data_IF_365749823834
#
_entry.id   IF_365749823834
#
_cell.length_a   1.000
_cell.length_b   1.000
_cell.length_c   1.000
_cell.angle_alpha   90.00
_cell.angle_beta   90.00
_cell.angle_gamma   90.00
#
_symmetry.space_group_name_H-M   'P 1'
#
loop_
_entity.id
_entity.type
_entity.pdbx_description
1 polymer ?
#
# COMPACT_ATOMS: atom_id res chain seq x y z
N UNK A 1 -21.00 12.11 -11.02
CA UNK A 1 -19.86 11.51 -11.33
C UNK A 1 -18.81 11.45 -10.19
N UNK A 2 -18.02 10.78 -9.83
CA UNK A 2 -17.17 10.63 -8.91
C UNK A 2 -16.75 11.49 -8.50
N UNK A 3 -16.55 12.74 -7.03
CA UNK A 3 -15.69 13.60 -6.60
C UNK A 3 -14.21 13.75 -7.07
N UNK A 4 -14.01 12.54 -7.06
CA UNK A 4 -12.20 11.44 -7.16
C UNK A 4 -11.78 11.90 -8.41
N UNK A 5 -12.98 11.83 -9.68
CA UNK A 5 -12.59 11.66 -10.88
C UNK A 5 -12.95 13.80 -11.60
N UNK A 6 -13.84 14.59 -10.87
CA UNK A 6 -13.52 15.76 -10.76
C UNK A 6 -12.49 16.73 -10.60
N UNK A 7 -11.90 15.96 -9.59
CA UNK A 7 -10.56 16.88 -8.68
C UNK A 7 -9.53 16.11 -8.44
N UNK A 8 -9.32 15.97 -9.40
CA UNK A 8 -7.86 14.83 -9.58
C UNK A 8 -6.55 15.69 -8.99
N UNK A 9 -6.34 17.19 -9.45
CA UNK A 9 -5.19 17.86 -8.85
C UNK A 9 -5.35 17.74 -7.16
N UNK A 10 -6.58 17.73 -6.38
CA UNK A 10 -6.86 17.58 -5.30
C UNK A 10 -6.59 16.31 -5.14
N UNK A 11 -7.17 14.97 -5.94
CA UNK A 11 -7.01 13.42 -4.93
C UNK A 11 -5.92 13.15 -5.24
N UNK A 12 -4.69 13.68 -6.00
CA UNK A 12 -3.72 12.92 -6.72
C UNK A 12 -2.53 12.96 -5.65
N UNK A 13 -2.97 14.23 -4.53
CA UNK A 13 -1.97 14.92 -3.94
C UNK A 13 -1.76 13.59 -2.30
N UNK A 14 -0.85 13.47 -1.62
CA UNK A 14 -0.36 12.90 -0.25
C UNK A 14 -1.60 13.71 0.63
N UNK A 15 -2.47 13.51 1.30
CA UNK A 15 -3.88 13.94 1.63
C UNK A 15 -3.80 13.51 3.40
N UNK A 16 -3.44 12.32 3.68
CA UNK A 16 -3.73 11.33 4.35
C UNK A 16 -2.59 11.43 5.67
N UNK A 17 -0.96 11.22 4.77
CA UNK A 17 -0.14 11.23 5.63
C UNK A 17 0.46 12.71 6.42
N UNK A 18 0.59 12.44 7.75
CA UNK A 18 1.54 13.58 8.24
C UNK A 18 2.87 13.67 8.11
N UNK A 19 3.27 15.20 8.19
CA UNK A 19 4.90 15.12 7.55
C UNK A 19 5.92 14.55 8.05
N UNK A 20 5.46 13.62 9.94
CA UNK A 20 5.80 12.79 10.10
C UNK A 20 6.47 11.45 9.26
N UNK A 21 5.32 11.04 8.48
CA UNK A 21 4.91 9.78 7.73
C UNK A 21 5.07 9.66 6.54
N UNK A 22 5.46 11.09 5.85
CA UNK A 22 5.94 11.37 4.73
C UNK A 22 7.34 11.51 5.12
N UNK A 23 7.96 11.59 5.80
CA UNK A 23 9.81 11.47 6.02
C UNK A 23 9.83 10.34 6.36
N UNK A 24 9.09 9.35 6.47
CA UNK A 24 9.10 7.66 7.03
C UNK A 24 7.71 6.90 6.80
N UNK A 25 7.64 7.24 5.51
CA UNK A 25 6.83 5.92 4.63
C UNK A 25 6.57 4.55 5.16
N UNK A 26 7.46 3.76 5.48
CA UNK A 26 7.63 2.50 5.61
C UNK A 26 7.27 2.53 7.64
N UNK A 27 7.28 3.45 8.27
CA UNK A 27 6.53 3.28 9.56
C UNK A 27 5.08 3.32 9.76
N UNK A 28 4.33 4.07 8.12
CA UNK A 28 2.76 3.96 8.26
C UNK A 28 2.91 2.05 8.02
N UNK A 29 3.53 1.50 7.44
CA UNK A 29 3.40 0.34 6.84
C UNK A 29 3.11 -0.81 8.14
N UNK A 30 4.64 -0.66 8.91
CA UNK A 30 5.14 -0.83 10.26
C UNK A 30 3.63 -1.17 11.46
N UNK A 31 3.06 0.11 11.38
CA UNK A 31 1.64 0.39 12.03
C UNK A 31 0.77 -0.30 11.88
N UNK A 32 0.59 -0.40 9.83
CA UNK A 32 -1.05 -0.78 9.48
C UNK A 32 -0.45 -2.63 9.60
N UNK A 33 0.36 -2.98 9.95
CA UNK A 33 0.83 -4.35 10.05
C UNK A 33 1.05 -4.86 11.41
N UNK A 34 0.92 -4.01 12.18
CA UNK A 34 1.25 -4.54 13.59
C UNK A 34 -0.15 -4.66 14.11
N UNK A 35 -1.63 -3.96 13.19
CA UNK A 35 -2.83 -3.90 13.98
C UNK A 35 -4.01 -5.14 12.38
N UNK A 36 -2.75 -5.25 11.83
CA UNK A 36 -3.65 -6.22 10.44
C UNK A 36 -2.72 -7.60 9.87
N UNK A 37 -3.05 -8.72 10.07
CA UNK A 37 -2.79 -9.65 9.38
C UNK A 37 -2.46 -9.90 8.04
N UNK A 38 -1.60 -9.99 7.44
CA UNK A 38 -1.42 -10.29 5.34
C UNK A 38 -2.42 -10.80 5.73
N UNK A 39 -2.94 -12.23 6.18
CA UNK A 39 -4.05 -13.08 5.55
C UNK A 39 -5.30 -12.33 5.44
N UNK A 40 -5.53 -11.88 6.73
CA UNK A 40 -6.74 -11.02 7.02
C UNK A 40 -6.73 -9.99 6.15
N UNK A 41 -5.68 -9.13 5.70
CA UNK A 41 -5.85 -7.94 4.77
C UNK A 41 -6.68 -8.83 3.32
N UNK A 42 -6.06 -10.00 2.71
CA UNK A 42 -6.49 -10.82 1.76
C UNK A 42 -7.61 -11.44 1.62
N UNK A 43 -8.35 -12.03 2.84
CA UNK A 43 -9.33 -12.25 3.11
C UNK A 43 -10.40 -10.89 2.98
N UNK A 44 -9.97 -10.17 3.27
CA UNK A 44 -11.00 -8.85 3.68
C UNK A 44 -11.10 -8.36 2.31
N UNK A 45 -9.90 -8.01 1.54
CA UNK A 45 -10.07 -7.79 0.26
C UNK A 45 -11.10 -8.31 -1.01
N UNK A 46 -10.84 -9.77 -0.95
CA UNK A 46 -11.69 -10.89 -1.69
C UNK A 46 -13.09 -10.77 -1.11
N UNK A 47 -13.55 -10.91 0.53
CA UNK A 47 -14.22 -10.05 0.83
C UNK A 47 -15.30 -9.32 0.23
N UNK A 48 -14.89 -8.05 0.29
CA UNK A 48 -15.31 -6.54 -0.63
C UNK A 48 -15.49 -6.90 -2.26
N UNK A 49 -14.76 -8.00 -3.28
CA UNK A 49 -15.04 -7.93 -4.28
C UNK A 49 -15.47 -8.78 -4.37
N UNK A 50 -15.86 -9.95 -3.41
CA UNK A 50 -17.07 -10.83 -3.37
C UNK A 50 -18.29 -10.33 -3.72
N UNK A 51 -18.71 -9.73 -2.67
CA UNK A 51 -19.45 -8.80 -2.01
C UNK A 51 -20.32 -7.66 -3.28
N UNK A 52 -19.25 -7.14 -4.00
CA UNK A 52 -19.26 -6.35 -5.16
C UNK A 52 -19.86 -6.96 -6.61
N UNK A 53 -19.32 -8.54 -6.72
CA UNK A 53 -19.90 -9.26 -7.74
C UNK A 53 -20.76 -10.40 -7.63
N UNK A 54 -21.66 -10.22 -6.27
CA UNK A 54 -22.96 -11.20 -6.62
C UNK A 54 -23.79 -10.44 -6.00
N UNK A 55 -23.70 -9.33 -4.92
CA UNK A 55 -24.43 -8.55 -5.18
C UNK A 55 -25.50 -7.81 -6.26
N UNK A 56 -26.65 -7.69 -6.11
CA UNK A 56 -27.19 -6.79 -7.12
C UNK A 56 -26.27 -5.66 -6.92
N UNK A 57 -25.92 -4.72 -7.93
CA UNK A 57 -25.44 -3.65 -8.23
C UNK A 57 -25.56 -2.87 -10.03
N UNK A 58 -25.83 -1.31 -9.99
CA UNK A 58 -25.34 -0.99 -11.25
C UNK A 58 -24.03 -1.04 -11.52
N UNK A 59 -22.84 -0.76 -10.78
CA UNK A 59 -21.16 -0.11 -10.93
C UNK A 59 -20.48 -1.74 -11.36
N UNK A 60 -21.59 -2.82 -10.77
CA UNK A 60 -20.55 -4.01 -11.40
C UNK A 60 -21.28 -4.77 -12.60
N UNK A 61 -22.15 -4.31 -13.49
CA UNK A 61 -23.47 -5.06 -14.16
C UNK A 61 -22.79 -5.80 -15.03
N UNK A 62 -21.63 -5.12 -15.55
CA UNK A 62 -21.05 -5.29 -16.97
C UNK A 62 -20.26 -6.55 -16.89
N UNK A 63 -19.31 -7.53 -17.87
CA UNK A 63 -18.68 -8.35 -17.30
C UNK A 63 -17.26 -7.40 -17.48
N UNK A 64 -16.81 -6.68 -17.88
CA UNK A 64 -16.00 -6.10 -18.24
C UNK A 64 -15.13 -4.96 -16.67
N UNK A 65 -16.18 -3.85 -15.96
CA UNK A 65 -16.12 -3.77 -15.20
C UNK A 65 -15.93 -5.03 -13.91
N UNK A 66 -16.66 -5.79 -13.91
CA UNK A 66 -16.43 -6.76 -12.97
C UNK A 66 -14.84 -7.92 -13.19
N UNK A 67 -14.43 -7.89 -14.37
CA UNK A 67 -12.87 -8.23 -14.64
C UNK A 67 -12.28 -7.50 -14.29
N UNK A 68 -12.10 -6.07 -14.62
CA UNK A 68 -11.20 -4.85 -13.95
C UNK A 68 -11.26 -4.53 -12.58
N UNK A 69 -12.16 -5.34 -11.50
CA UNK A 69 -12.34 -5.29 -10.11
C UNK A 69 -11.64 -6.62 -9.74
N UNK A 70 -11.69 -7.90 -10.37
CA UNK A 70 -10.83 -8.68 -10.18
C UNK A 70 -9.14 -8.42 -10.52
N UNK A 71 -9.29 -7.76 -11.78
CA UNK A 71 -7.60 -7.48 -11.47
C UNK A 71 -7.31 -6.22 -10.49
N UNK A 72 -7.82 -5.66 -10.19
CA UNK A 72 -6.96 -4.59 -9.20
C UNK A 72 -7.44 -5.23 -8.05
N UNK A 73 -7.90 -6.36 -7.98
CA UNK A 73 -8.19 -6.65 -6.57
C UNK A 73 -6.43 -7.62 -6.47
N UNK A 74 -5.88 -8.19 -7.51
CA UNK A 74 -4.53 -9.27 -7.52
C UNK A 74 -3.62 -8.25 -7.40
N UNK A 75 -3.69 -6.43 -8.10
CA UNK A 75 -2.89 -5.61 -7.91
C UNK A 75 -2.39 -4.97 -6.63
N UNK A 76 -3.64 -5.21 -6.00
CA UNK A 76 -3.76 -4.40 -4.36
C UNK A 76 -3.22 -5.73 -3.40
N UNK A 77 -3.52 -6.94 -3.86
CA UNK A 77 -2.51 -8.25 -2.99
C UNK A 77 -1.30 -8.28 -3.18
N UNK A 78 -1.01 -7.63 -4.53
CA UNK A 78 0.64 -7.53 -4.28
C UNK A 78 1.42 -6.55 -3.97
N UNK A 79 0.45 -5.35 -3.77
CA UNK A 79 0.52 -4.39 -3.63
C UNK A 79 0.97 -4.40 -1.73
N UNK A 80 -0.12 -5.01 -1.04
CA UNK A 80 0.34 -5.39 0.17
C UNK A 80 1.55 -6.39 0.76
N UNK A 81 1.64 -7.47 -0.20
CA UNK A 81 2.57 -8.13 -0.42
C UNK A 81 3.99 -7.69 -0.09
N UNK A 82 4.55 -6.61 -1.33
CA UNK A 82 5.20 -5.66 -1.45
C UNK A 82 5.67 -5.38 -0.09
N UNK A 83 5.21 -4.25 0.40
CA UNK A 83 4.87 -3.42 1.89
C UNK A 83 4.98 -4.56 2.89
N UNK A 84 4.75 -5.45 3.39
CA UNK A 84 5.32 -6.86 3.84
C UNK A 84 6.28 -7.14 3.54
N UNK A 85 7.16 -7.15 2.66
CA UNK A 85 8.91 -7.49 2.10
C UNK A 85 9.41 -6.54 2.52
N UNK A 86 9.01 -5.22 2.71
CA UNK A 86 9.83 -4.24 2.83
C UNK A 86 9.86 -4.03 4.24
N UNK A 87 8.97 -4.29 5.22
CA UNK A 87 8.88 -4.59 6.40
C UNK A 87 10.14 -5.49 7.09
N UNK A 88 9.94 -6.98 6.30
CA UNK A 88 11.07 -7.51 6.74
C UNK A 88 12.29 -8.13 6.44
N UNK A 89 12.71 -6.46 5.34
CA UNK A 89 13.80 -6.71 5.03
C UNK A 89 14.71 -6.12 5.89
N UNK A 90 16.01 -6.42 6.43
CA UNK A 90 16.88 -6.17 7.52
C UNK A 90 17.43 -4.33 6.98
N UNK A 91 17.22 -3.49 7.62
CA UNK A 91 17.45 -2.44 7.68
C UNK A 91 18.62 -2.58 7.08
N UNK A 92 19.17 -1.99 5.86
CA UNK A 92 20.72 -1.82 5.57
C UNK A 92 21.00 -0.97 6.26
N UNK A 93 21.92 -1.26 7.66
CA UNK A 93 22.78 0.06 8.39
C UNK A 93 23.63 0.68 7.28
N UNK A 94 23.62 1.74 7.24
CA UNK A 94 24.41 2.86 6.58
C UNK A 94 25.97 2.48 7.60
N UNK A 95 26.71 1.94 6.68
CA UNK A 95 27.62 1.73 6.99
C UNK A 95 28.27 3.01 7.46
N UNK A 96 29.06 2.57 8.84
CA UNK A 96 29.96 3.69 9.68
C UNK A 96 30.78 4.53 8.69
N UNK A 97 31.35 6.02 8.43
CA UNK A 97 32.51 6.49 7.96
C UNK A 97 33.42 5.46 7.99
N UNK A 98 34.31 5.15 7.10
CA UNK A 98 35.68 4.76 7.50
C UNK A 98 36.57 5.98 8.55
N UNK A 99 36.83 4.84 9.63
CA UNK A 99 37.58 5.88 10.36
C UNK A 99 39.54 6.52 9.71
N UNK A 100 39.57 7.66 8.99
CA UNK A 100 40.81 8.44 8.37
C UNK A 100 42.46 7.56 9.33
N UNK A 101 43.14 7.34 8.87
CA UNK A 101 44.73 6.73 9.67
C UNK A 101 45.15 7.66 10.23
N UNK A 102 45.09 8.01 11.03
CA UNK A 102 45.84 9.18 11.88
C UNK A 102 47.56 8.56 11.54
N UNK A 103 48.01 9.73 10.74
CA UNK A 103 49.37 10.27 10.32
C UNK A 103 49.54 9.96 11.95
N UNK A 104 50.86 9.21 12.65
CA UNK A 104 51.68 9.26 13.24
C UNK A 104 52.90 10.21 13.03
N UNK A 105 53.61 11.10 13.81
CA UNK A 105 54.46 11.63 14.06
C UNK A 105 55.73 11.54 13.16
#
# INVERSE_FOLDING_TARGET
>A
MSLFLEKKELFDGILLLTEEEIQNPVGVFERFFSDYRLHECRHNLWVMVKTCITTENDQFDSPEERANLLHRQKDFERLLEACTLLLKRPKKTPASPVSEPKAEK
#
